data_IF_638210061737
#
_entry.id   IF_638210061737
#
_cell.length_a   1.000
_cell.length_b   1.000
_cell.length_c   1.000
_cell.angle_alpha   90.00
_cell.angle_beta   90.00
_cell.angle_gamma   90.00
#
_symmetry.space_group_name_H-M   'P 1'
#
loop_
_entity.id
_entity.type
_entity.pdbx_description
1 polymer ?
#
# COMPACT_ATOMS: atom_id res chain seq x y z
N UNK A 1 -0.70 13.39 -15.47
CA UNK A 1 0.59 13.77 -15.05
C UNK A 1 1.71 12.32 -14.18
N UNK A 2 2.72 12.36 -14.86
CA UNK A 2 3.44 11.50 -14.48
C UNK A 2 3.35 10.98 -12.79
N UNK A 3 3.96 10.14 -12.28
CA UNK A 3 4.35 9.91 -11.48
C UNK A 3 5.37 10.96 -10.59
N UNK A 4 6.28 11.06 -11.12
CA UNK A 4 7.12 12.35 -10.87
C UNK A 4 6.65 13.49 -10.48
N UNK A 5 5.58 13.79 -11.61
CA UNK A 5 5.09 15.26 -11.17
C UNK A 5 4.22 15.23 -10.05
N UNK A 6 3.10 14.16 -9.86
CA UNK A 6 2.80 14.57 -8.34
C UNK A 6 3.45 14.31 -7.29
N UNK A 7 4.12 13.27 -7.32
CA UNK A 7 5.27 13.16 -6.08
C UNK A 7 6.35 14.81 -5.77
N UNK A 8 6.86 15.54 -7.16
CA UNK A 8 6.89 17.18 -7.00
C UNK A 8 5.69 17.41 -6.43
N UNK A 9 4.72 17.99 -6.52
CA UNK A 9 3.92 18.60 -6.54
C UNK A 9 3.63 18.15 -4.64
N UNK A 10 3.17 17.25 -4.52
CA UNK A 10 3.58 16.40 -2.91
C UNK A 10 4.35 17.18 -1.79
N UNK A 11 5.75 16.75 -2.66
CA UNK A 11 6.81 17.30 -1.49
C UNK A 11 6.88 19.01 -1.69
N UNK A 12 6.03 20.04 -2.43
CA UNK A 12 6.29 21.06 -2.34
C UNK A 12 5.10 21.33 -1.63
N UNK A 13 3.83 20.87 -1.36
CA UNK A 13 2.94 20.55 -0.26
C UNK A 13 3.18 20.55 0.88
N UNK A 14 4.68 19.47 1.34
CA UNK A 14 4.44 18.85 2.58
C UNK A 14 6.13 19.49 3.09
N UNK A 15 6.93 20.41 2.59
CA UNK A 15 7.30 21.29 2.72
C UNK A 15 6.74 23.34 3.17
N UNK A 16 5.75 23.06 2.44
CA UNK A 16 4.42 24.41 2.40
C UNK A 16 4.06 24.56 4.07
N UNK A 17 3.87 22.86 4.45
CA UNK A 17 3.22 22.93 5.64
C UNK A 17 4.09 22.94 6.57
N UNK A 18 5.53 22.32 6.70
CA UNK A 18 6.10 22.06 7.21
C UNK A 18 6.79 23.94 8.08
N UNK A 19 7.08 24.53 6.07
CA UNK A 19 7.37 26.25 6.64
C UNK A 19 6.12 26.76 7.77
N UNK A 20 4.98 26.73 7.15
CA UNK A 20 4.21 27.25 7.91
C UNK A 20 4.10 26.74 9.36
N UNK A 21 4.16 25.21 9.75
CA UNK A 21 4.43 24.81 11.04
C UNK A 21 5.76 25.90 11.85
N UNK A 22 6.76 26.13 11.02
CA UNK A 22 7.49 27.01 11.30
C UNK A 22 7.10 28.57 12.25
N UNK A 23 6.03 29.08 11.41
CA UNK A 23 5.17 29.61 11.79
C UNK A 23 4.60 30.65 12.98
N UNK A 24 4.37 29.20 13.67
CA UNK A 24 3.63 28.61 14.81
C UNK A 24 4.32 28.54 16.34
N UNK A 25 3.89 29.27 17.54
CA UNK A 25 4.19 29.77 18.37
C UNK A 25 4.25 27.92 19.63
N UNK A 26 4.71 27.10 19.70
CA UNK A 26 4.35 25.96 20.13
C UNK A 26 4.94 25.95 21.55
N UNK A 27 4.95 26.53 22.50
CA UNK A 27 4.92 26.81 23.68
C UNK A 27 3.59 26.57 24.52
N UNK A 28 2.83 27.00 23.96
CA UNK A 28 1.08 26.11 23.87
C UNK A 28 0.88 25.43 24.03
N UNK A 29 0.07 24.19 24.73
CA UNK A 29 -1.09 23.79 24.05
C UNK A 29 -1.35 23.30 22.80
N UNK A 30 -2.27 24.61 22.52
CA UNK A 30 -2.75 24.43 21.40
C UNK A 30 -1.86 24.39 19.90
N UNK A 31 -0.95 25.19 20.24
CA UNK A 31 0.29 25.22 19.35
C UNK A 31 1.48 24.04 18.88
N UNK A 32 1.65 23.61 19.93
CA UNK A 32 2.05 22.46 19.99
C UNK A 32 0.86 21.29 18.97
N UNK A 33 0.55 20.83 19.05
CA UNK A 33 -1.06 20.49 18.62
C UNK A 33 -0.69 20.95 17.16
N UNK A 34 -1.34 22.19 16.79
CA UNK A 34 -1.20 22.38 15.39
C UNK A 34 0.30 22.29 14.64
N UNK A 35 1.59 22.69 15.22
CA UNK A 35 2.50 22.24 14.12
C UNK A 35 3.16 21.02 14.02
N UNK A 36 2.59 19.72 15.43
CA UNK A 36 2.64 18.77 15.04
C UNK A 36 1.60 17.76 13.88
N UNK A 37 0.22 18.52 14.12
CA UNK A 37 -0.83 18.25 13.32
C UNK A 37 -0.13 18.74 11.69
N UNK A 38 0.36 19.69 11.63
CA UNK A 38 0.82 20.20 9.93
C UNK A 38 2.06 19.31 9.72
N UNK A 39 2.72 18.74 10.50
CA UNK A 39 3.70 17.84 10.25
C UNK A 39 3.55 16.48 10.12
N UNK A 40 2.46 16.03 11.10
CA UNK A 40 1.84 14.86 10.41
C UNK A 40 0.82 15.08 8.88
N UNK A 41 0.27 16.08 8.83
CA UNK A 41 -0.28 16.22 7.14
C UNK A 41 0.85 16.13 5.99
N UNK A 42 2.35 16.81 6.44
CA UNK A 42 2.84 16.34 5.38
C UNK A 42 3.32 15.30 5.09
N UNK A 43 3.57 14.10 5.98
CA UNK A 43 3.67 12.97 5.95
C UNK A 43 2.62 12.26 4.91
N UNK A 44 1.43 12.50 5.69
CA UNK A 44 -0.09 11.96 5.08
C UNK A 44 -0.02 12.69 3.32
N UNK A 45 0.46 13.91 3.05
CA UNK A 45 0.28 14.41 1.77
C UNK A 45 1.04 13.59 0.91
N UNK A 46 2.56 13.18 1.10
CA UNK A 46 3.57 12.21 0.58
C UNK A 46 3.10 10.58 0.61
N UNK A 47 2.38 10.33 1.51
CA UNK A 47 1.84 9.20 1.64
C UNK A 47 0.56 9.30 0.12
N UNK A 48 -0.46 9.85 0.57
CA UNK A 48 -1.63 10.03 -1.33
C UNK A 48 -0.67 10.40 -2.05
N UNK A 49 0.58 11.15 -2.65
CA UNK A 49 0.79 11.21 -3.40
C UNK A 49 1.42 10.11 -4.25
N UNK A 50 1.96 8.76 -3.69
CA UNK A 50 1.84 7.58 -3.73
C UNK A 50 0.88 6.76 -4.42
N UNK A 51 -0.40 6.94 -3.55
CA UNK A 51 -1.32 6.78 -4.24
C UNK A 51 -2.23 7.14 -5.70
N UNK A 52 -2.18 8.39 -5.84
CA UNK A 52 -2.30 9.13 -6.73
C UNK A 52 -1.76 9.09 -8.04
N UNK A 53 -0.43 8.96 -7.91
CA UNK A 53 0.45 8.84 -8.83
C UNK A 53 0.32 7.53 -9.81
N UNK A 54 -0.25 6.57 -9.00
CA UNK A 54 -0.56 5.08 -9.78
C UNK A 54 -1.83 5.36 -10.28
N UNK A 55 -2.77 6.24 -10.20
CA UNK A 55 -3.98 6.24 -10.14
C UNK A 55 -4.86 6.35 -11.80
N UNK A 56 -4.73 5.65 -12.49
CA UNK A 56 -5.52 5.31 -13.79
C UNK A 56 -6.77 5.14 -14.38
N UNK A 57 -7.21 4.75 -12.29
CA UNK A 57 -8.77 3.47 -12.91
C UNK A 57 -9.72 4.37 -12.39
N UNK A 58 -9.98 5.99 -11.94
CA UNK A 58 -11.11 6.41 -10.99
C UNK A 58 -12.12 5.61 -10.30
N UNK A 59 -11.79 4.48 -8.89
CA UNK A 59 -12.16 4.25 -8.35
C UNK A 59 -12.03 4.66 -7.11
N UNK A 60 -13.20 5.23 -6.33
CA UNK A 60 -12.83 5.77 -4.99
C UNK A 60 -11.47 4.94 -3.97
N UNK A 61 -10.99 6.15 -3.39
CA UNK A 61 -10.06 5.28 -2.16
C UNK A 61 -10.56 4.59 -1.15
N UNK A 62 -10.66 3.00 -0.68
CA UNK A 62 -11.25 2.18 0.10
C UNK A 62 -9.98 2.22 1.22
N UNK A 63 -11.05 2.46 2.48
CA UNK A 63 -9.95 2.24 3.63
C UNK A 63 -9.83 0.60 4.18
N UNK A 64 -8.53 0.41 3.72
CA UNK A 64 -8.00 -0.90 3.96
C UNK A 64 -8.21 -1.22 5.70
N UNK A 65 -8.85 -1.66 6.35
CA UNK A 65 -9.83 -1.80 7.97
C UNK A 65 -8.84 -2.79 8.67
N UNK A 66 -8.26 -3.84 7.73
CA UNK A 66 -7.18 -4.68 8.28
C UNK A 66 -5.91 -4.30 8.30
N UNK A 67 -5.24 -3.31 7.25
CA UNK A 67 -4.23 -2.44 7.45
C UNK A 67 -4.67 -1.39 8.43
N UNK A 68 -5.22 -0.95 8.55
CA UNK A 68 -5.67 0.40 9.41
C UNK A 68 -5.64 -0.28 10.75
N UNK A 69 -6.19 -1.19 11.10
CA UNK A 69 -6.68 -1.85 12.37
C UNK A 69 -5.09 -2.67 12.86
N UNK A 70 -4.02 -3.74 11.99
CA UNK A 70 -3.04 -4.13 12.59
C UNK A 70 -1.70 -2.91 12.25
N UNK A 71 -1.65 -2.49 11.30
CA UNK A 71 -0.39 -1.52 11.09
C UNK A 71 -0.54 -0.28 11.60
N UNK A 72 -1.44 0.18 11.67
CA UNK A 72 -1.86 1.68 11.76
C UNK A 72 -1.85 2.20 13.27
N UNK A 73 -2.85 1.42 13.86
CA UNK A 73 -3.53 1.38 15.56
C UNK A 73 -2.27 1.69 16.12
N UNK A 74 -1.39 0.47 16.55
CA UNK A 74 -0.20 0.34 17.41
C UNK A 74 0.39 1.39 16.81
N UNK A 75 0.97 1.63 15.47
CA UNK A 75 2.07 2.73 15.25
C UNK A 75 1.49 3.87 16.03
N UNK A 76 0.63 4.35 15.84
CA UNK A 76 -0.36 5.34 16.29
C UNK A 76 -0.23 5.69 17.69
N UNK A 77 -0.56 4.61 18.43
CA UNK A 77 -0.66 4.41 19.74
C UNK A 77 1.07 4.52 20.07
N UNK A 78 2.11 3.94 19.67
CA UNK A 78 2.89 3.85 20.45
C UNK A 78 3.72 5.55 20.25
N UNK A 79 3.39 5.98 18.80
CA UNK A 79 4.00 7.27 18.51
C UNK A 79 3.01 8.48 19.03
N UNK A 80 1.88 8.52 19.40
CA UNK A 80 1.32 9.84 19.59
C UNK A 80 1.71 9.42 21.00
N UNK A 81 1.69 8.26 22.28
CA UNK A 81 2.78 7.88 23.17
C UNK A 81 3.66 9.18 23.49
N UNK A 82 5.02 8.94 22.81
CA UNK A 82 5.40 10.00 22.77
C UNK A 82 5.61 10.93 22.47
N UNK A 83 4.50 11.72 21.60
CA UNK A 83 4.05 13.40 21.56
C UNK A 83 3.70 13.84 22.28
N UNK A 84 2.43 12.68 23.05
CA UNK A 84 1.98 13.51 24.38
C UNK A 84 3.31 13.58 25.62
N UNK A 85 4.17 12.66 25.58
CA UNK A 85 5.34 12.86 26.50
C UNK A 85 6.15 14.34 26.15
N UNK A 86 6.10 14.66 24.93
CA UNK A 86 6.54 15.79 25.19
C UNK A 86 5.90 17.62 24.60
N UNK A 87 4.33 16.97 24.86
CA UNK A 87 3.67 18.20 25.26
C UNK A 87 3.61 19.16 26.37
N UNK A 88 3.92 20.49 25.85
CA UNK A 88 4.45 21.96 26.30
C UNK A 88 2.81 21.87 27.64
N UNK A 89 3.30 21.58 28.78
CA UNK A 89 2.11 21.68 29.93
C UNK A 89 2.34 20.27 30.90
N UNK A 90 1.66 20.89 32.07
CA UNK A 90 1.07 19.74 32.92
C UNK A 90 0.08 19.12 32.37
N UNK A 91 -0.23 18.54 31.81
CA UNK A 91 -1.60 18.00 31.37
C UNK A 91 -2.17 16.92 32.16
N UNK A 92 -3.48 16.14 32.02
CA UNK A 92 -3.36 14.73 32.70
C UNK A 92 -2.60 13.77 32.20
N UNK A 93 -3.05 13.79 30.22
CA UNK A 93 -1.99 12.83 29.70
C UNK A 93 -0.79 12.94 29.88
N UNK A 94 0.03 14.05 29.80
CA UNK A 94 1.04 14.19 30.05
C UNK A 94 2.15 13.33 31.36
N UNK A 95 1.36 13.87 32.21
CA UNK A 95 1.57 13.28 33.47
C UNK A 95 1.21 11.07 33.52
N UNK A 96 0.27 10.87 33.16
CA UNK A 96 -0.07 9.67 32.91
C UNK A 96 0.99 8.94 32.20
N UNK A 97 1.09 9.44 31.41
CA UNK A 97 2.29 8.85 30.45
C UNK A 97 3.92 8.71 31.02
N UNK A 98 3.86 9.59 31.59
CA UNK A 98 5.47 9.83 32.37
C UNK A 98 5.29 9.05 33.16
N UNK A 99 4.04 8.73 34.39
CA UNK A 99 4.04 7.97 35.83
C UNK A 99 4.15 6.54 35.11
N UNK A 100 3.37 6.46 34.06
CA UNK A 100 3.33 4.45 33.93
C UNK A 100 4.71 4.18 32.84
N UNK A 101 5.28 5.31 32.44
CA UNK A 101 6.71 4.46 31.63
C UNK A 101 7.56 4.86 32.49
N UNK A 102 7.67 5.50 33.74
CA UNK A 102 8.36 5.28 34.90
C UNK A 102 7.95 4.12 35.85
N UNK A 103 6.89 3.22 36.11
CA UNK A 103 6.33 2.10 36.58
C UNK A 103 6.91 1.22 35.53
N UNK A 104 6.60 1.09 33.82
CA UNK A 104 7.59 0.31 33.18
C UNK A 104 9.27 0.57 32.85
N UNK A 105 9.92 1.65 33.22
CA UNK A 105 11.12 2.11 33.65
C UNK A 105 11.54 2.19 32.02
N UNK A 106 10.94 2.36 31.28
CA UNK A 106 11.30 3.31 29.75
C UNK A 106 11.61 4.72 29.97
N UNK A 107 11.55 5.63 30.93
CA UNK A 107 11.09 6.79 31.11
C UNK A 107 12.34 7.40 30.34
N UNK A 108 13.60 6.73 30.39
CA UNK A 108 14.97 7.35 29.97
C UNK A 108 15.11 7.64 28.05
N UNK A 109 14.35 6.62 27.43
CA UNK A 109 14.11 6.34 26.30
C UNK A 109 13.19 7.05 25.54
N UNK A 110 11.84 7.18 26.78
CA UNK A 110 10.74 7.92 25.99
C UNK A 110 11.40 9.90 26.07
N UNK A 111 12.16 10.15 27.25
CA UNK A 111 12.41 11.19 27.04
C UNK A 111 13.99 11.45 25.94
N UNK A 112 14.68 10.52 25.43
CA UNK A 112 15.52 10.46 24.20
C UNK A 112 14.70 10.86 23.09
N UNK A 113 13.96 9.93 22.43
CA UNK A 113 12.64 9.73 21.93
C UNK A 113 11.67 11.38 21.92
N UNK A 114 11.71 12.12 22.61
CA UNK A 114 11.06 13.49 22.73
C UNK A 114 11.70 14.46 21.77
N UNK A 115 13.32 14.08 21.41
CA UNK A 115 13.76 15.13 20.30
C UNK A 115 13.87 14.44 18.91
N UNK A 116 12.67 13.72 18.76
CA UNK A 116 12.36 13.03 17.44
C UNK A 116 10.76 13.38 17.39
N UNK A 117 10.33 14.27 17.88
CA UNK A 117 8.45 14.03 18.13
C UNK A 117 8.05 14.62 16.51
N UNK A 118 9.11 15.72 15.66
CA UNK A 118 8.68 15.67 14.31
C UNK A 118 8.72 14.63 13.60
N UNK A 119 9.50 13.76 13.73
CA UNK A 119 9.54 12.17 12.90
C UNK A 119 8.36 10.99 13.47
N UNK A 120 7.99 11.23 14.64
CA UNK A 120 6.91 10.31 14.86
C UNK A 120 5.43 11.00 14.01
N UNK A 121 5.50 11.95 14.59
CA UNK A 121 4.27 13.07 13.51
C UNK A 121 3.91 12.69 12.17
N UNK A 122 5.18 12.83 12.04
CA UNK A 122 5.64 12.66 10.45
C UNK A 122 5.15 11.25 9.90
N UNK A 123 5.71 10.47 10.85
CA UNK A 123 5.40 8.84 10.39
C UNK A 123 4.12 8.65 10.41
N UNK A 124 3.57 9.30 12.12
CA UNK A 124 1.85 8.49 11.81
C UNK A 124 0.89 9.15 10.69
N UNK A 125 1.28 10.39 9.90
CA UNK A 125 0.62 10.65 9.11
C UNK A 125 0.75 9.56 7.36
N UNK A 126 2.35 9.90 7.54
CA UNK A 126 2.68 8.71 6.31
C UNK A 126 1.64 7.40 6.59
N UNK A 127 1.80 6.51 7.24
CA UNK A 127 1.10 5.57 8.02
C UNK A 127 0.09 5.46 7.79
N UNK A 128 -1.03 6.52 8.25
CA UNK A 128 -1.92 6.81 7.75
C UNK A 128 -2.48 6.96 6.43
N UNK A 129 -1.55 7.59 5.66
CA UNK A 129 -2.49 7.42 4.14
C UNK A 129 -1.86 6.01 3.82
N UNK A 130 -1.12 5.29 4.01
CA UNK A 130 -1.02 3.90 3.51
C UNK A 130 -1.91 3.10 4.48
N UNK A 131 -2.78 3.46 4.89
CA UNK A 131 -4.44 2.64 5.38
C UNK A 131 -5.25 2.84 4.09
N UNK A 132 -5.02 3.65 2.75
CA UNK A 132 -5.80 3.77 2.09
C UNK A 132 -5.46 2.97 0.96
N UNK A 133 -6.53 1.88 0.43
CA UNK A 133 -5.86 1.30 -1.04
C UNK A 133 -6.69 1.80 -1.86
N UNK A 134 -6.24 1.47 -3.18
CA UNK A 134 -6.90 1.82 -4.61
C UNK A 134 -7.18 0.00 -5.12
N UNK A 135 -8.50 -0.31 -4.81
CA UNK A 135 -9.04 -1.05 -5.26
C UNK A 135 -9.71 -0.62 -6.97
N UNK A 136 -8.93 -1.08 -8.02
CA UNK A 136 -9.09 -1.05 -9.20
C UNK A 136 -10.61 -2.03 -9.37
N UNK A 137 -11.66 -1.82 -10.18
CA UNK A 137 -12.99 -2.44 -10.27
C UNK A 137 -12.15 -3.63 -10.30
N UNK A 138 -13.21 -4.56 -8.77
CA UNK A 138 -12.93 -5.90 -9.06
C UNK A 138 -13.56 -6.52 -10.29
N UNK A 139 -13.24 -7.29 -11.22
CA UNK A 139 -13.77 -8.07 -12.33
C UNK A 139 -13.96 -9.06 -11.30
N UNK A 140 -15.17 -9.17 -11.12
CA UNK A 140 -15.75 -10.39 -10.26
C UNK A 140 -15.15 -11.23 -11.66
N UNK A 141 -14.23 -12.48 -11.21
CA UNK A 141 -13.59 -13.24 -12.18
C UNK A 141 -15.16 -13.86 -11.86
N UNK A 142 -15.62 -14.14 -13.88
CA UNK A 142 -16.88 -14.87 -14.03
C UNK A 142 -16.23 -16.54 -13.67
N UNK A 143 -17.16 -16.70 -12.84
CA UNK A 143 -17.16 -18.38 -12.49
C UNK A 143 -16.20 -18.98 -13.25
N UNK A 144 -14.92 -19.16 -13.66
CA UNK A 144 -15.10 -20.73 -14.73
C UNK A 144 -15.69 -21.44 -14.34
N UNK A 145 -16.51 -21.86 -15.33
CA UNK A 145 -17.35 -23.01 -15.76
C UNK A 145 -16.82 -24.50 -16.13
N UNK A 146 -16.06 -24.79 -14.77
CA UNK A 146 -14.73 -26.01 -14.83
C UNK A 146 -15.90 -27.39 -15.93
N UNK A 147 -17.30 -27.14 -15.83
CA UNK A 147 -18.06 -27.97 -16.71
C UNK A 147 -17.43 -28.03 -18.59
N UNK A 148 -17.84 -26.77 -18.76
CA UNK A 148 -17.84 -26.56 -20.39
C UNK A 148 -16.56 -27.22 -20.81
N UNK A 149 -15.15 -26.92 -19.91
CA UNK A 149 -13.76 -27.40 -20.27
C UNK A 149 -13.84 -28.85 -20.86
N UNK A 150 -14.65 -30.00 -20.17
CA UNK A 150 -14.71 -31.33 -19.91
C UNK A 150 -15.45 -32.03 -21.31
N UNK A 151 -16.55 -31.02 -21.60
CA UNK A 151 -16.84 -31.46 -22.92
C UNK A 151 -16.29 -31.37 -24.31
N UNK A 152 -15.35 -30.00 -24.30
CA UNK A 152 -14.84 -29.64 -25.43
C UNK A 152 -13.69 -30.38 -25.25
N UNK A 153 -13.07 -31.54 -24.45
CA UNK A 153 -11.92 -31.96 -24.63
C UNK A 153 -11.93 -33.41 -24.97
N UNK A 154 -13.59 -33.92 -24.64
CA UNK A 154 -14.26 -35.45 -25.32
C UNK A 154 -14.54 -35.16 -26.76
N UNK A 155 -14.70 -33.78 -27.12
CA UNK A 155 -15.58 -33.79 -28.98
C UNK A 155 -13.81 -34.24 -29.61
N UNK A 156 -12.71 -33.61 -29.52
CA UNK A 156 -11.45 -33.64 -29.85
C UNK A 156 -10.54 -35.28 -29.79
N UNK A 157 -11.49 -36.32 -29.04
CA UNK A 157 -11.08 -37.59 -29.21
C UNK A 157 -11.13 -38.33 -30.86
N UNK A 158 -10.10 -38.51 -31.57
CA UNK A 158 -10.48 -38.97 -32.94
C UNK A 158 -10.97 -40.48 -32.33
N UNK A 159 -12.39 -40.70 -32.80
CA UNK A 159 -12.92 -42.34 -32.64
C UNK A 159 -12.02 -43.24 -33.33
N UNK A 160 -11.80 -44.15 -33.29
CA UNK A 160 -11.11 -45.36 -33.97
C UNK A 160 -10.71 -45.89 -34.91
N UNK A 161 -12.24 -45.60 -35.99
CA UNK A 161 -12.14 -45.25 -37.16
C UNK A 161 -11.36 -44.90 -38.29
N UNK A 162 -10.54 -43.56 -38.02
CA UNK A 162 -9.74 -42.79 -38.31
C UNK A 162 -8.55 -43.34 -38.29
N UNK A 163 -8.02 -44.04 -37.76
CA UNK A 163 -6.51 -44.64 -37.46
C UNK A 163 -6.37 -45.86 -38.70
N UNK A 164 -7.54 -46.48 -39.34
CA UNK A 164 -6.99 -47.14 -40.48
C UNK A 164 -6.39 -46.37 -41.76
N UNK A 165 -6.87 -45.49 -41.63
CA UNK A 165 -6.71 -44.44 -43.21
C UNK A 165 -4.95 -44.20 -42.93
N UNK A 166 -4.49 -43.77 -41.82
CA UNK A 166 -3.09 -43.48 -42.26
C UNK A 166 -2.34 -44.23 -42.07
N UNK A 167 -2.44 -45.90 -41.82
CA UNK A 167 -1.36 -46.16 -42.36
C UNK A 167 -0.97 -46.91 -43.49
N UNK A 168 -2.48 -46.71 -44.71
CA UNK A 168 -2.22 -47.43 -46.12
C UNK A 168 -1.66 -46.41 -47.17
N UNK A 169 -1.04 -44.85 -46.60
CA UNK A 169 -0.60 -43.83 -47.53
C UNK A 169 1.20 -44.04 -47.73
N UNK A 170 1.46 -44.48 -46.79
CA UNK A 170 3.21 -44.88 -46.42
C UNK A 170 3.95 -45.71 -47.52
N UNK A 171 3.23 -46.49 -48.03
CA UNK A 171 3.61 -47.92 -48.70
C UNK A 171 4.21 -48.00 -50.10
N UNK A 172 3.71 -46.89 -50.97
CA UNK A 172 4.09 -46.86 -52.26
C UNK A 172 4.46 -45.38 -53.07
N UNK A 173 5.65 -45.05 -52.62
CA UNK A 173 6.58 -44.12 -53.53
C UNK A 173 7.43 -44.93 -53.21
N UNK A 174 8.40 -45.43 -53.70
CA UNK A 174 9.82 -45.51 -54.17
C UNK A 174 10.17 -46.67 -55.09
N UNK A 175 10.01 -46.52 -56.44
CA UNK A 175 10.84 -47.70 -58.01
C UNK A 175 10.66 -46.44 -58.86
N UNK A 176 12.13 -45.95 -58.90
CA UNK A 176 12.24 -45.50 -60.03
C UNK A 176 12.52 -45.95 -61.53
N UNK A 177 12.40 -45.08 -62.75
CA UNK A 177 12.74 -45.65 -64.07
C UNK A 177 13.99 -45.84 -63.99
N UNK A 178 14.34 -47.49 -65.01
CA UNK A 178 15.89 -47.23 -65.27
C UNK A 178 15.68 -47.20 -66.56
N UNK A 179 16.49 -47.10 -67.33
CA UNK A 179 16.68 -46.43 -68.57
C UNK A 179 17.25 -47.83 -69.99
N UNK A 180 17.05 -47.20 -70.83
CA UNK A 180 17.33 -48.24 -72.28
C UNK A 180 18.83 -48.16 -71.95
N UNK A 181 18.78 -49.44 -72.67
CA UNK A 181 19.40 -49.59 -74.54
C UNK A 181 19.89 -51.40 -74.29
#
# INVERSE_FOLDING_TARGET
MTRATTTLIAAGVAGLLIWIATRIDHTSVGGFWAVYGLIAGAGLVMALSQLLGGWTKWGWPTLAVTFFLIAFVPIAIASLWIVLAAEPGNGWFHRHVLSWSGDIHIRGLVNDLKEYVAVFAFGIGLVFGFSFDTTGPRRRAAPVDRRADVDRRAADEPLTAERDAVVTDTATTTAGPRDRE
#
